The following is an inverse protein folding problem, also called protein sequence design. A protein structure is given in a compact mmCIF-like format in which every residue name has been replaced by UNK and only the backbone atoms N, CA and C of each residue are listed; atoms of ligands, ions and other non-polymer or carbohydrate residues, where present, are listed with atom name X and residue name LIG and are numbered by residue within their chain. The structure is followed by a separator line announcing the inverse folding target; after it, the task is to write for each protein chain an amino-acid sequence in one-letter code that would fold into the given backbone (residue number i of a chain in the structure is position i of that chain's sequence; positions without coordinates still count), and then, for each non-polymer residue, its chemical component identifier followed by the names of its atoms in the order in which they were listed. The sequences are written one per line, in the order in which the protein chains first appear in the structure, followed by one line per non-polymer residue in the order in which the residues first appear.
data_IF_248428587408
#
_entry.id   IF_248428587408
#
_cell.length_a   1.000
_cell.length_b   1.000
_cell.length_c   1.000
_cell.angle_alpha   90.00
_cell.angle_beta   90.00
_cell.angle_gamma   90.00
#
_symmetry.space_group_name_H-M   'P 1'
#
loop_
_entity.id
_entity.type
_entity.pdbx_description
1 polymer ?
#
# COMPACT_ATOMS: atom_id res chain seq x y z
N UNK A 1 3.76 5.05 39.76
CA UNK A 1 2.04 4.66 39.38
C UNK A 1 1.47 5.15 38.00
N UNK A 2 2.22 6.20 37.60
CA UNK A 2 1.56 6.92 36.30
C UNK A 2 1.86 6.28 34.99
N UNK A 3 2.98 5.13 34.67
CA UNK A 3 2.98 4.18 34.08
C UNK A 3 2.17 2.81 33.99
N UNK A 4 1.70 2.33 34.80
CA UNK A 4 0.96 1.25 35.36
C UNK A 4 -0.87 1.74 34.73
N UNK A 5 -0.90 2.75 35.12
CA UNK A 5 -2.13 3.36 34.58
C UNK A 5 -2.12 4.01 33.57
N UNK A 6 -1.06 4.61 32.58
CA UNK A 6 -1.36 4.76 31.34
C UNK A 6 -0.62 3.53 30.49
N UNK A 7 -0.26 2.06 30.67
CA UNK A 7 -0.86 0.81 29.98
C UNK A 7 -1.93 -0.05 30.16
N UNK A 8 -2.40 0.55 31.22
CA UNK A 8 -4.09 0.15 31.32
C UNK A 8 -5.08 1.06 30.49
N UNK A 9 -4.88 2.08 30.39
CA UNK A 9 -5.34 2.93 29.55
C UNK A 9 -5.24 2.52 27.83
N UNK A 10 -4.36 2.38 28.07
CA UNK A 10 -2.95 2.18 26.25
C UNK A 10 -3.70 0.68 26.44
N UNK A 11 -4.32 -0.06 27.00
CA UNK A 11 -4.94 -1.47 26.67
C UNK A 11 -6.26 -1.84 26.48
N UNK A 12 -6.61 -0.37 27.42
CA UNK A 12 -8.05 -0.27 26.79
C UNK A 12 -8.53 0.30 25.74
N UNK A 13 -7.71 1.60 24.82
CA UNK A 13 -8.15 1.78 24.00
C UNK A 13 -7.52 1.54 22.87
N UNK A 14 -6.21 0.77 22.56
CA UNK A 14 -5.81 0.69 21.69
C UNK A 14 -5.45 -1.02 21.32
N UNK A 15 -6.18 -1.91 22.33
CA UNK A 15 -5.82 -3.26 21.99
C UNK A 15 -7.34 -4.09 21.67
N UNK A 16 -7.40 -4.86 21.20
CA UNK A 16 -8.33 -6.12 20.90
C UNK A 16 -8.56 -6.86 22.27
N UNK A 17 -10.00 -7.50 22.30
CA UNK A 17 -10.29 -7.94 23.28
C UNK A 17 -8.95 -9.16 23.98
N UNK A 18 -8.81 -10.27 22.88
CA UNK A 18 -7.16 -11.19 23.19
C UNK A 18 -6.27 -10.91 23.86
N UNK A 19 -6.11 -9.17 22.79
CA UNK A 19 -4.50 -8.39 22.77
C UNK A 19 -5.03 -8.73 24.68
N UNK A 20 -5.60 -7.70 24.95
CA UNK A 20 -6.36 -7.34 26.47
C UNK A 20 -5.96 -8.22 27.23
N UNK A 21 -6.68 -10.04 27.01
CA UNK A 21 -6.17 -11.13 27.89
C UNK A 21 -5.03 -11.44 27.55
N UNK A 22 -3.98 -10.82 26.68
CA UNK A 22 -2.57 -11.87 26.56
C UNK A 22 -1.89 -10.81 27.52
N UNK A 23 -2.26 -9.59 27.30
CA UNK A 23 -1.24 -8.58 28.47
C UNK A 23 -1.48 -8.56 29.90
N UNK A 24 -3.21 -8.75 30.19
CA UNK A 24 -3.22 -9.57 31.55
C UNK A 24 -2.39 -10.51 32.06
N UNK A 25 -2.23 -11.70 31.43
CA UNK A 25 -1.67 -13.16 31.77
C UNK A 25 -0.20 -12.73 31.54
N UNK A 26 0.66 -11.93 31.00
CA UNK A 26 1.68 -10.80 30.98
C UNK A 26 1.93 -10.06 32.41
N UNK A 27 1.05 -9.38 33.39
CA UNK A 27 1.47 -9.15 34.54
C UNK A 27 1.14 -10.19 35.32
N UNK A 28 -0.03 -10.94 34.99
CA UNK A 28 -0.20 -12.29 36.29
C UNK A 28 0.68 -13.57 35.92
N UNK A 29 1.62 -13.51 34.95
CA UNK A 29 2.74 -14.73 35.21
C UNK A 29 3.94 -14.89 36.20
N UNK A 30 4.00 -16.22 35.87
CA UNK A 30 5.00 -16.17 36.80
C UNK A 30 6.46 -15.92 35.97
N UNK A 31 7.57 -15.75 36.87
CA UNK A 31 8.94 -15.15 36.15
C UNK A 31 9.36 -16.03 35.28
N UNK A 32 8.88 -17.51 34.94
CA UNK A 32 9.02 -18.15 34.20
C UNK A 32 8.44 -17.70 32.89
N UNK A 33 7.41 -16.80 33.20
CA UNK A 33 6.84 -16.18 31.51
C UNK A 33 5.46 -16.93 31.54
N UNK A 34 4.88 -17.00 30.24
CA UNK A 34 3.43 -17.78 29.59
C UNK A 34 3.57 -19.50 29.04
N UNK A 35 2.64 -20.06 29.57
CA UNK A 35 3.41 -21.60 29.37
C UNK A 35 2.63 -21.57 28.10
N UNK A 36 2.60 -23.42 27.21
CA UNK A 36 2.42 -23.23 26.23
C UNK A 36 0.82 -23.61 26.35
N UNK A 37 0.13 -23.58 27.09
CA UNK A 37 -1.28 -23.65 27.34
C UNK A 37 -1.91 -22.16 27.53
N UNK A 38 -1.13 -21.24 27.69
CA UNK A 38 -1.54 -19.96 27.68
C UNK A 38 -1.81 -19.18 26.49
N UNK A 39 -0.29 -20.01 25.77
CA UNK A 39 -0.15 -19.38 23.95
C UNK A 39 -1.26 -20.28 22.92
N UNK A 40 -1.89 -21.62 24.00
CA UNK A 40 -3.22 -22.45 22.49
C UNK A 40 -4.30 -21.27 23.33
N UNK A 41 -4.48 -21.19 24.76
CA UNK A 41 -5.65 -20.24 24.58
C UNK A 41 -5.42 -18.80 23.90
N UNK A 42 -4.60 -18.24 23.70
CA UNK A 42 -4.18 -17.03 23.43
C UNK A 42 -4.59 -17.22 21.71
N UNK A 43 -4.12 -18.20 21.01
CA UNK A 43 -4.40 -18.53 19.83
C UNK A 43 -5.58 -18.48 19.63
N UNK A 44 -6.40 -19.87 20.43
CA UNK A 44 -7.99 -19.79 20.39
C UNK A 44 -8.73 -18.42 20.22
N UNK A 45 -8.33 -17.54 21.11
CA UNK A 45 -8.86 -16.15 21.37
C UNK A 45 -8.51 -15.61 19.81
N UNK A 46 -7.39 -15.54 19.36
CA UNK A 46 -7.03 -14.94 18.11
C UNK A 46 -8.29 -15.60 17.23
N UNK A 47 -8.14 -16.77 16.98
CA UNK A 47 -8.99 -17.11 15.89
C UNK A 47 -10.90 -16.84 16.21
N UNK A 48 -10.66 -16.80 17.51
CA UNK A 48 -12.42 -16.09 17.87
C UNK A 48 -12.65 -14.75 17.29
N UNK A 49 -11.70 -13.85 17.62
CA UNK A 49 -11.94 -12.41 17.46
C UNK A 49 -11.78 -12.69 15.44
N UNK A 50 -11.17 -13.39 14.78
CA UNK A 50 -11.81 -13.27 13.14
C UNK A 50 -13.07 -14.23 12.79
N UNK A 51 -13.55 -14.59 13.68
CA UNK A 51 -15.00 -15.82 13.78
C UNK A 51 -14.59 -16.89 12.98
N UNK A 52 -13.51 -17.07 13.35
CA UNK A 52 -13.22 -18.57 13.34
C UNK A 52 -13.80 -19.65 14.27
N UNK A 53 -14.03 -20.92 14.15
CA UNK A 53 -14.61 -21.68 15.29
C UNK A 53 -13.88 -21.73 16.90
N UNK A 54 -14.65 -21.76 17.64
CA UNK A 54 -14.48 -21.45 19.38
C UNK A 54 -14.07 -22.76 20.09
N UNK A 55 -13.49 -24.18 19.49
CA UNK A 55 -13.89 -24.89 20.61
C UNK A 55 -14.23 -25.27 21.75
N UNK A 56 -13.73 -24.48 22.70
CA UNK A 56 -13.62 -24.37 23.90
C UNK A 56 -14.53 -23.44 24.64
N UNK A 57 -15.38 -22.80 23.96
CA UNK A 57 -16.33 -21.13 24.48
C UNK A 57 -15.16 -20.01 24.99
N UNK A 58 -13.91 -20.38 24.77
CA UNK A 58 -12.83 -19.49 25.30
C UNK A 58 -13.55 -17.86 25.24
N UNK A 59 -13.52 -17.25 26.28
CA UNK A 59 -13.88 -15.46 26.19
C UNK A 59 -12.83 -14.78 27.08
N UNK A 60 -12.52 -14.00 26.13
CA UNK A 60 -11.03 -12.71 26.42
C UNK A 60 -11.37 -12.21 27.70
N UNK A 61 -10.44 -11.87 28.84
CA UNK A 61 -10.85 -11.67 29.78
C UNK A 61 -9.65 -10.74 29.90
N UNK A 62 -10.33 -8.94 29.76
CA UNK A 62 -9.59 -7.93 29.54
C UNK A 62 -8.97 -7.24 31.11
N UNK A 63 -7.79 -7.29 30.48
CA UNK A 63 -6.34 -6.48 31.56
C UNK A 63 -7.55 -5.05 32.69
N UNK A 64 -8.02 -5.28 33.70
CA UNK A 64 -8.71 -4.85 34.73
C UNK A 64 -7.28 -4.23 35.81
N UNK A 65 -7.35 -3.48 36.31
CA UNK A 65 -6.78 -2.58 37.53
C UNK A 65 -6.78 -3.56 38.50
N UNK A 66 -7.34 -4.92 38.61
CA UNK A 66 -7.43 -5.74 39.80
C UNK A 66 -6.08 -6.35 40.00
N UNK A 67 -5.83 -6.19 38.11
CA UNK A 67 -4.54 -7.66 37.47
C UNK A 67 -2.78 -6.94 37.72
N UNK A 68 -3.22 -5.53 38.14
CA UNK A 68 -1.93 -4.40 38.30
C UNK A 68 -1.78 -5.25 39.64
N UNK A 69 -0.38 -4.90 40.13
CA UNK A 69 -0.29 -5.37 41.38
C UNK A 69 -0.63 -3.82 42.07
N UNK A 70 -1.00 -4.16 43.41
CA UNK A 70 -1.54 -3.06 44.47
C UNK A 70 0.33 -2.33 44.58
N UNK A 71 0.29 -1.48 44.50
CA UNK A 71 1.35 -0.61 44.54
C UNK A 71 2.19 -1.55 46.16
N UNK A 72 3.36 -1.64 45.12
CA UNK A 72 4.67 -1.83 45.98
C UNK A 72 4.86 -0.58 46.89
N UNK A 73 4.85 -1.02 48.46
CA UNK A 73 5.13 -0.01 49.27
C UNK A 73 6.71 0.30 49.02
N UNK A 74 7.03 1.79 49.04
CA UNK A 74 8.33 2.08 48.20
C UNK A 74 9.27 1.30 49.08
N UNK A 75 9.86 0.97 48.73
CA UNK A 75 11.24 0.08 48.95
C UNK A 75 12.23 1.37 49.65
N UNK A 76 12.00 1.55 51.18
CA UNK A 76 13.03 2.53 51.74
C UNK A 76 14.49 2.73 50.66
N UNK A 77 15.14 3.24 50.50
CA UNK A 77 16.07 3.12 49.81
C UNK A 77 16.86 2.57 50.85
N UNK A 78 17.94 1.69 50.30
CA UNK A 78 19.27 1.67 51.30
C UNK A 78 20.44 2.12 51.13
N UNK A 79 20.67 3.34 52.30
CA UNK A 79 21.48 3.90 52.38
C UNK A 79 22.68 3.63 52.66
N UNK A 80 23.91 4.15 52.09
CA UNK A 80 25.06 4.03 52.88
C UNK A 80 25.40 4.79 54.34
N UNK A 81 26.17 4.18 54.94
CA UNK A 81 26.60 4.88 56.25
C UNK A 81 28.01 5.04 56.15
N UNK A 82 28.62 3.83 56.42
CA UNK A 82 30.33 3.99 56.25
C UNK A 82 30.42 3.01 55.27
N UNK A 83 32.30 2.88 55.19
CA UNK A 83 33.20 2.19 54.51
C UNK A 83 34.35 1.97 55.38
N UNK A 84 34.81 1.33 56.07
CA UNK A 84 35.37 0.76 57.04
C UNK A 84 36.19 -0.63 56.85
N UNK A 85 36.98 -0.37 57.76
CA UNK A 85 37.49 -1.92 57.54
C UNK A 85 38.69 -2.40 56.05
N UNK A 86 39.29 -1.35 55.54
CA UNK A 86 39.75 -1.35 54.35
C UNK A 86 41.04 -2.65 54.06
N UNK A 87 41.32 -3.21 53.84
CA UNK A 87 42.45 -4.05 53.37
C UNK A 87 42.64 -4.34 52.28
N UNK A 88 43.85 -4.29 52.05
CA UNK A 88 44.74 -4.19 50.51
C UNK A 88 44.15 -3.34 49.58
N UNK A 89 43.36 -2.31 49.94
CA UNK A 89 42.79 -1.00 48.96
C UNK A 89 43.20 -0.06 48.80
N UNK A 90 44.73 0.03 47.57
CA UNK A 90 45.54 0.96 47.52
C UNK A 90 46.46 1.30 48.73
N UNK A 91 47.17 2.46 49.09
CA UNK A 91 47.58 2.72 50.16
C UNK A 91 47.01 3.35 51.40
N UNK A 92 45.68 2.73 51.77
CA UNK A 92 45.11 3.48 52.24
C UNK A 92 45.12 2.88 53.78
N UNK A 93 45.25 3.56 54.74
CA UNK A 93 45.94 3.45 56.36
C UNK A 93 44.82 2.43 56.78
N UNK A 94 45.52 1.47 57.41
CA UNK A 94 44.51 0.67 58.55
C UNK A 94 44.06 1.67 59.40
N UNK A 95 42.56 0.50 60.03
CA UNK A 95 41.66 1.27 60.74
C UNK A 95 40.44 3.09 60.39
N UNK A 96 41.11 3.34 59.05
CA UNK A 96 40.52 4.73 58.67
C UNK A 96 38.93 4.00 58.55
N UNK A 97 37.70 4.73 58.79
CA UNK A 97 36.17 5.12 58.88
C UNK A 97 36.10 6.22 57.43
N UNK A 98 35.27 5.87 56.25
CA UNK A 98 34.99 6.85 55.99
C UNK A 98 33.79 7.07 56.37
N UNK A 99 33.02 8.04 56.67
CA UNK A 99 31.54 8.27 57.06
C UNK A 99 30.45 8.98 55.92
N UNK A 100 29.26 8.55 55.92
CA UNK A 100 28.22 9.61 55.20
C UNK A 100 26.67 9.64 55.58
N UNK A 101 26.32 10.87 55.30
CA UNK A 101 25.08 10.90 56.16
C UNK A 101 23.86 9.99 55.64
N UNK A 102 23.17 9.30 55.98
CA UNK A 102 21.98 8.89 56.21
C UNK A 102 21.17 9.72 55.14
N UNK A 103 20.65 10.80 54.81
CA UNK A 103 19.89 11.44 53.96
C UNK A 103 21.04 12.27 53.42
N UNK A 104 20.80 13.69 52.45
CA UNK A 104 21.19 14.88 51.69
C UNK A 104 22.78 14.35 51.17
N UNK A 105 23.72 15.30 50.86
CA UNK A 105 24.40 15.54 50.25
C UNK A 105 25.81 15.22 51.47
N UNK A 106 26.77 14.40 50.96
CA UNK A 106 28.52 14.36 51.71
C UNK A 106 29.47 14.81 51.11
N UNK A 107 29.87 15.41 51.04
CA UNK A 107 31.14 16.21 49.86
C UNK A 107 32.35 15.52 50.99
N UNK A 108 33.22 14.77 50.29
CA UNK A 108 34.40 14.24 50.87
C UNK A 108 35.41 15.17 49.80
N UNK A 109 36.67 15.35 50.23
CA UNK A 109 37.77 16.13 49.80
C UNK A 109 39.15 15.84 50.62
N UNK A 110 40.64 16.25 50.33
CA UNK A 110 41.22 16.07 50.23
C UNK A 110 42.22 16.47 49.13
N UNK A 111 43.67 16.64 49.49
CA UNK A 111 44.93 16.97 48.69
C UNK A 111 45.22 15.63 47.82
N UNK A 112 45.85 16.01 46.71
CA UNK A 112 46.39 14.50 45.80
C UNK A 112 46.94 13.49 46.66
N UNK A 113 46.45 12.48 46.50
CA UNK A 113 47.68 11.01 47.27
C UNK A 113 46.63 10.57 48.45
N UNK A 114 45.49 11.49 48.83
CA UNK A 114 44.48 11.59 50.01
C UNK A 114 44.13 10.14 49.92
N UNK A 115 44.17 9.33 48.91
CA UNK A 115 43.31 7.88 49.36
C UNK A 115 41.96 8.41 48.56
N UNK A 116 41.08 9.12 48.06
CA UNK A 116 39.94 9.22 47.24
C UNK A 116 39.32 8.44 46.38
N UNK A 117 40.66 8.20 45.69
CA UNK A 117 39.95 7.74 43.96
C UNK A 117 40.49 6.01 44.49
N UNK A 118 40.81 5.65 45.86
CA UNK A 118 40.95 4.15 46.02
C UNK A 118 39.41 3.67 46.89
N UNK A 119 39.23 4.89 47.77
CA UNK A 119 37.91 4.32 48.36
C UNK A 119 36.31 4.47 47.08
N UNK A 120 36.26 5.40 46.20
CA UNK A 120 36.16 5.81 44.98
C UNK A 120 35.79 4.12 44.04
N UNK A 121 36.94 3.59 43.93
CA UNK A 121 36.98 2.17 43.27
C UNK A 121 36.60 1.01 43.94
N UNK A 122 36.53 0.69 45.16
CA UNK A 122 36.03 0.02 46.54
C UNK A 122 34.12 0.26 46.55
N UNK A 123 33.94 1.24 46.51
CA UNK A 123 32.33 1.52 45.93
C UNK A 123 32.02 0.94 44.94
N UNK A 124 32.87 1.77 43.70
CA UNK A 124 32.28 0.73 42.39
C UNK A 124 32.62 -0.41 41.98
N UNK A 125 33.22 -0.95 42.97
CA UNK A 125 33.66 -2.93 42.61
C UNK A 125 32.19 -3.89 43.62
N UNK A 126 31.72 -2.50 44.92
CA UNK A 126 31.02 -3.50 45.84
C UNK A 126 30.13 -3.35 45.45
N UNK A 127 29.21 -1.81 45.07
CA UNK A 127 28.12 -1.67 44.40
C UNK A 127 28.00 -1.28 42.73
N UNK A 128 26.71 -1.21 42.53
CA UNK A 128 26.31 -0.75 40.98
C UNK A 128 27.16 -0.09 40.32
N UNK A 129 28.19 0.54 39.80
CA UNK A 129 28.68 1.04 39.26
C UNK A 129 28.76 0.25 37.25
N UNK A 130 28.81 1.39 36.32
CA UNK A 130 28.80 0.71 34.87
C UNK A 130 30.23 0.75 34.42
N UNK A 131 31.18 1.72 34.92
CA UNK A 131 32.60 1.05 34.91
C UNK A 131 32.80 0.24 35.90
N UNK A 132 32.84 -0.78 35.32
CA UNK A 132 33.33 -2.02 35.99
C UNK A 132 34.96 -2.99 35.34
N UNK A 133 35.34 -1.56 34.86
CA UNK A 133 37.21 -2.04 34.14
C UNK A 133 37.63 -1.49 35.13
N UNK A 134 38.14 -0.38 35.59
CA UNK A 134 39.06 -0.26 36.35
C UNK A 134 39.11 -1.17 37.69
N UNK A 135 40.00 -1.42 37.61
CA UNK A 135 40.26 -2.63 39.05
C UNK A 135 40.85 -1.80 40.54
N UNK A 136 40.50 -2.30 41.61
CA UNK A 136 41.05 -2.19 42.51
C UNK A 136 42.53 -2.69 42.96
N UNK A 137 43.30 -2.35 43.04
CA UNK A 137 44.76 -2.13 43.04
C UNK A 137 45.22 -2.18 44.06
N UNK A 138 45.89 -3.31 44.70
CA UNK A 138 46.78 -3.43 46.22
C UNK A 138 48.16 -2.26 46.12
N UNK A 139 48.65 -2.54 47.59
CA UNK A 139 49.36 -1.38 47.58
C UNK A 139 50.70 -1.65 46.78
N UNK A 140 51.43 -1.36 45.53
CA UNK A 140 52.16 -1.22 44.83
C UNK A 140 53.76 -1.22 45.25
N UNK A 141 53.83 -0.52 46.70
CA UNK A 141 55.06 -0.96 47.38
C UNK A 141 54.88 -2.41 48.19
N UNK A 142 54.10 -3.20 48.28
CA UNK A 142 53.99 -4.33 48.97
C UNK A 142 54.63 -5.20 47.84
N UNK A 143 55.71 -6.47 48.45
CA UNK A 143 56.44 -6.90 47.24
C UNK A 143 55.02 -8.64 47.42
N UNK A 144 54.46 -8.52 48.53
CA UNK A 144 53.24 -9.56 48.43
C UNK A 144 52.00 -9.26 47.97
N UNK A 145 51.68 -8.13 47.10
CA UNK A 145 50.57 -7.11 46.56
C UNK A 145 49.85 -7.63 45.96
N UNK A 146 50.50 -9.11 45.02
CA UNK A 146 49.94 -9.81 44.18
C UNK A 146 49.08 -11.30 44.79
N UNK A 147 49.11 -11.62 46.28
CA UNK A 147 48.74 -12.44 46.73
C UNK A 147 47.32 -12.22 47.77
N UNK A 148 47.28 -10.47 48.04
CA UNK A 148 46.33 -9.77 48.62
C UNK A 148 45.20 -10.07 47.47
N UNK A 149 44.29 -10.13 48.60
CA UNK A 149 42.60 -9.91 47.81
C UNK A 149 42.22 -8.23 48.68
N UNK A 150 41.54 -7.64 48.26
CA UNK A 150 41.37 -6.46 48.53
C UNK A 150 39.87 -6.48 49.10
N UNK A 151 39.31 -5.96 50.25
CA UNK A 151 38.17 -6.09 51.54
C UNK A 151 37.96 -4.67 51.94
N UNK A 152 36.38 -4.70 52.06
CA UNK A 152 36.27 -3.75 53.37
C UNK A 152 34.80 -3.69 53.27
N UNK A 153 34.40 -3.65 54.83
CA UNK A 153 32.83 -3.49 55.51
C UNK A 153 32.33 -2.00 55.03
N UNK A 154 31.07 -2.65 54.82
CA UNK A 154 30.02 -1.38 54.18
C UNK A 154 29.13 -1.22 55.35
N UNK A 155 29.50 -0.09 56.36
CA UNK A 155 27.70 -0.26 56.89
C UNK A 155 26.61 0.57 56.48
N UNK A 156 25.49 -0.14 55.91
CA UNK A 156 24.08 0.21 55.57
C UNK A 156 23.35 0.61 56.64
N UNK A 157 22.34 1.34 56.16
CA UNK A 157 20.75 1.52 56.63
C UNK A 157 19.70 0.67 55.50
N UNK A 158 19.02 -0.11 56.15
CA UNK A 158 18.26 -0.46 55.65
C UNK A 158 16.76 -0.80 56.24
N UNK A 159 15.71 -0.52 55.55
CA UNK A 159 14.44 0.25 56.86
C UNK A 159 14.26 0.89 57.57
N UNK A 160 15.69 1.02 58.42
CA UNK A 160 15.78 2.03 59.34
C UNK A 160 17.02 1.10 60.24
N UNK A 161 16.94 -0.48 59.90
CA UNK A 161 18.19 -1.08 60.20
C UNK A 161 19.52 -1.17 60.11
N UNK A 162 20.38 -0.88 60.76
CA UNK A 162 21.73 -0.93 60.08
C UNK A 162 22.66 -2.37 60.55
N UNK A 163 22.77 -2.51 59.26
CA UNK A 163 23.53 -3.71 58.99
C UNK A 163 25.25 -3.61 58.39
N UNK A 164 26.05 -4.51 58.74
CA UNK A 164 27.41 -4.15 58.15
C UNK A 164 27.38 -5.79 57.13
N UNK A 165 28.05 -4.89 55.60
CA UNK A 165 27.94 -5.61 54.56
C UNK A 165 29.84 -6.59 54.25
N UNK A 166 30.37 -7.26 54.30
CA UNK A 166 31.78 -7.12 53.99
C UNK A 166 31.35 -7.56 52.40
N UNK A 167 32.44 -7.05 51.62
CA UNK A 167 32.86 -7.04 50.15
C UNK A 167 34.28 -7.57 49.95
N UNK A 168 34.45 -8.61 49.46
CA UNK A 168 35.69 -9.23 48.41
C UNK A 168 35.77 -8.75 47.08
N UNK A 169 36.49 -8.72 46.79
CA UNK A 169 37.63 -8.95 45.26
C UNK A 169 37.38 -9.89 44.85
N UNK A 170 36.24 -10.33 44.10
CA UNK A 170 36.08 -11.80 43.17
C UNK A 170 35.12 -12.76 43.70
N UNK A 171 34.77 -12.33 44.51
CA UNK A 171 33.15 -12.83 44.76
C UNK A 171 32.15 -12.50 45.03
N UNK A 172 30.88 -12.51 45.00
CA UNK A 172 30.08 -12.45 44.74
C UNK A 172 29.37 -10.97 45.89
N UNK A 173 28.89 -9.87 45.79
CA UNK A 173 29.14 -8.47 46.15
C UNK A 173 27.58 -8.66 47.13
N UNK A 174 27.26 -8.64 48.37
CA UNK A 174 25.85 -8.39 48.82
C UNK A 174 24.96 -8.06 48.45
N UNK A 175 23.89 -8.28 48.14
CA UNK A 175 22.59 -8.24 47.12
C UNK A 175 22.11 -6.51 47.36
N UNK A 176 22.13 -5.84 48.66
CA UNK A 176 21.85 -4.93 48.98
C UNK A 176 23.12 -3.91 48.50
N UNK A 177 24.29 -4.34 48.42
CA UNK A 177 24.92 -2.94 47.80
C UNK A 177 24.55 -2.78 45.88
N UNK A 178 23.83 -4.31 45.33
CA UNK A 178 23.90 -3.52 44.74
C UNK A 178 22.67 -2.43 44.26
N UNK A 179 21.67 -2.08 45.07
CA UNK A 179 20.51 -1.56 44.85
C UNK A 179 21.38 -0.16 45.32
N UNK A 180 22.90 0.24 45.15
CA UNK A 180 23.65 1.31 45.95
C UNK A 180 24.03 1.47 44.45
N UNK A 181 24.21 3.13 43.56
CA UNK A 181 24.42 3.51 42.56
C UNK A 181 25.83 4.30 42.48
N UNK A 182 26.60 4.22 41.74
CA UNK A 182 28.26 4.70 42.11
C UNK A 182 28.11 5.16 40.66
N UNK A 183 28.60 6.51 40.59
CA UNK A 183 28.74 7.21 39.62
C UNK A 183 30.23 8.03 39.51
N UNK A 184 30.77 8.30 38.60
CA UNK A 184 31.82 8.91 38.28
C UNK A 184 31.93 9.47 36.82
N UNK A 185 33.51 10.11 36.76
CA UNK A 185 33.18 10.82 35.03
C UNK A 185 33.66 9.50 34.11
N UNK A 186 34.68 8.32 34.58
CA UNK A 186 34.59 7.26 33.64
C UNK A 186 33.14 6.57 33.31
N UNK A 187 32.19 6.32 34.57
CA UNK A 187 31.16 6.15 34.06
C UNK A 187 30.47 6.88 33.02
N UNK A 188 30.63 8.49 33.41
CA UNK A 188 29.95 9.70 32.48
C UNK A 188 29.99 9.07 30.81
N UNK A 189 31.48 8.59 30.78
CA UNK A 189 31.71 8.42 29.00
C UNK A 189 31.46 7.50 28.61
N UNK A 190 31.02 6.08 29.63
CA UNK A 190 30.47 4.94 29.59
C UNK A 190 29.02 5.41 28.55
N UNK A 191 28.42 6.27 29.46
CA UNK A 191 27.03 6.73 29.10
C UNK A 191 27.09 7.10 28.05
N UNK A 192 27.58 8.09 27.51
CA UNK A 192 27.99 8.71 26.37
C UNK A 192 28.50 8.56 25.00
N UNK A 193 29.12 7.21 25.14
CA UNK A 193 29.89 6.46 24.00
C UNK A 193 29.58 5.13 23.58
N UNK A 194 29.08 4.40 25.23
CA UNK A 194 28.15 3.25 24.64
C UNK A 194 26.51 2.73 23.74
N UNK A 195 26.43 3.08 22.91
CA UNK A 195 25.02 2.35 22.52
C UNK A 195 24.34 1.08 23.22
N UNK A 196 23.74 1.53 24.58
CA UNK A 196 22.94 0.32 25.32
C UNK A 196 22.04 0.73 26.00
N UNK A 197 20.96 -0.56 25.92
CA UNK A 197 19.84 -0.65 26.63
C UNK A 197 20.12 0.21 28.03
N UNK A 198 18.65 0.46 28.21
CA UNK A 198 18.10 1.42 29.44
C UNK A 198 18.13 0.46 30.71
N UNK A 199 19.10 0.69 31.39
CA UNK A 199 19.39 0.13 32.60
C UNK A 199 18.61 0.32 33.51
N UNK A 200 17.49 0.88 33.53
CA UNK A 200 15.95 0.83 34.56
C UNK A 200 14.91 1.17 33.51
N UNK A 201 14.03 -0.21 33.34
CA UNK A 201 13.23 -0.68 33.06
C UNK A 201 11.94 -0.56 33.83
N UNK A 202 10.91 0.46 33.94
CA UNK A 202 10.33 0.98 35.13
C UNK A 202 9.50 -0.63 34.91
N UNK A 203 8.93 -1.20 36.13
CA UNK A 203 7.95 -2.13 36.44
C UNK A 203 7.12 -2.04 35.51
N UNK A 204 6.42 -3.10 34.44
CA UNK A 204 5.25 -2.96 33.69
C UNK A 204 5.66 -2.87 32.38
N UNK A 205 6.77 -1.76 32.26
CA UNK A 205 6.95 -1.57 30.47
C UNK A 205 7.32 -2.73 29.68
N UNK A 206 8.05 -3.83 30.25
CA UNK A 206 8.51 -4.62 29.74
C UNK A 206 7.34 -6.06 29.37
N UNK A 207 6.48 -5.91 29.73
CA UNK A 207 4.82 -6.45 29.43
C UNK A 207 4.54 -5.92 28.10
N UNK A 208 5.29 -4.76 27.51
CA UNK A 208 4.86 -3.79 26.29
C UNK A 208 5.71 -4.67 25.41
N UNK A 209 7.17 -4.83 25.56
CA UNK A 209 7.95 -5.63 25.07
C UNK A 209 7.75 -6.66 24.56
N UNK A 210 7.10 -7.50 25.95
CA UNK A 210 6.96 -9.11 25.98
C UNK A 210 6.10 -9.24 25.00
N UNK A 211 5.08 -8.39 24.97
CA UNK A 211 3.50 -8.56 24.28
C UNK A 211 4.13 -8.54 22.53
N UNK A 212 5.15 -7.57 22.32
CA UNK A 212 5.71 -7.48 20.57
C UNK A 212 6.63 -8.62 20.06
N UNK A 213 7.24 -8.63 21.54
CA UNK A 213 8.78 -10.14 20.96
C UNK A 213 8.43 -11.14 21.15
N UNK A 214 7.74 -11.35 22.08
CA UNK A 214 7.36 -13.06 22.29
C UNK A 214 5.67 -13.61 22.23
N UNK A 215 4.56 -12.68 22.64
CA UNK A 215 3.60 -13.13 22.31
C UNK A 215 2.86 -12.92 20.87
N UNK A 216 3.20 -12.18 20.07
CA UNK A 216 3.09 -11.75 18.72
C UNK A 216 3.90 -13.27 17.55
N UNK A 217 5.23 -13.06 17.84
CA UNK A 217 5.42 -13.63 16.76
C UNK A 217 5.31 -15.32 17.21
N UNK A 218 5.00 -15.73 18.38
CA UNK A 218 4.60 -16.92 18.97
C UNK A 218 3.33 -17.62 17.84
N UNK A 219 2.07 -16.45 18.19
CA UNK A 219 1.14 -17.02 17.59
C UNK A 219 0.82 -16.88 16.24
N UNK A 220 2.22 -16.02 15.51
CA UNK A 220 2.46 -15.72 13.99
C UNK A 220 2.34 -17.37 13.70
N UNK A 221 3.64 -17.64 14.47
CA UNK A 221 4.76 -19.50 14.24
C UNK A 221 3.45 -20.29 14.23
N UNK A 222 2.44 -20.43 15.58
CA UNK A 222 1.29 -21.18 15.31
C UNK A 222 -0.11 -21.20 13.75
N UNK A 223 -0.22 -19.80 13.68
CA UNK A 223 -1.04 -19.51 12.60
C UNK A 223 -0.56 -20.02 11.08
N UNK A 224 1.10 -19.61 11.16
CA UNK A 224 1.97 -19.74 9.37
C UNK A 224 1.98 -21.86 9.63
N UNK A 225 2.14 -22.55 11.07
CA UNK A 225 2.19 -23.94 11.02
C UNK A 225 0.39 -24.54 10.48
N UNK A 226 -0.22 -23.94 11.16
CA UNK A 226 -1.19 -24.77 10.79
C UNK A 226 -1.72 -24.06 9.78
N UNK A 227 -1.54 -22.86 8.87
CA UNK A 227 -2.00 -22.72 7.29
C UNK A 227 -1.38 -23.69 6.17
N UNK A 228 0.28 -24.49 6.96
CA UNK A 228 1.46 -24.87 6.12
C UNK A 228 0.60 -26.37 6.00
N UNK A 229 0.31 -26.46 7.47
CA UNK A 229 -0.20 -28.10 7.09
C UNK A 229 -1.70 -28.34 7.13
N UNK A 230 -2.43 -27.21 6.12
CA UNK A 230 -3.56 -27.35 5.27
C UNK A 230 -3.27 -27.63 4.21
N UNK A 231 -3.11 -28.99 3.61
CA UNK A 231 -2.89 -29.68 2.35
C UNK A 231 -4.26 -30.14 1.51
N UNK A 232 -4.78 -28.86 0.45
CA UNK A 232 -6.03 -28.97 -0.09
C UNK A 232 -5.70 -30.01 -1.66
N UNK A 233 -5.96 -31.03 -1.68
CA UNK A 233 -5.88 -31.69 -2.88
C UNK A 233 -6.87 -30.92 -4.03
N UNK A 234 -6.22 -29.91 -5.04
CA UNK A 234 -7.22 -29.77 -5.59
C UNK A 234 -7.74 -30.20 -7.15
N UNK A 235 -6.98 -32.11 -7.07
CA UNK A 235 -6.81 -32.82 -8.59
C UNK A 235 -8.54 -33.31 -8.84
N UNK A 236 -9.67 -33.35 -7.74
CA UNK A 236 -10.73 -33.88 -8.13
C UNK A 236 -11.17 -33.21 -8.90
N UNK A 237 -11.37 -31.76 -8.98
CA UNK A 237 -11.89 -30.17 -9.57
C UNK A 237 -11.24 -29.72 -11.04
N UNK A 238 -10.42 -30.98 -11.19
CA UNK A 238 -9.57 -30.47 -12.74
C UNK A 238 -10.31 -30.53 -13.94
N UNK A 239 -11.49 -30.96 -14.08
CA UNK A 239 -12.21 -30.98 -15.04
C UNK A 239 -13.26 -29.41 -14.88
N UNK A 240 -13.56 -29.12 -13.80
CA UNK A 240 -13.91 -27.68 -13.71
C UNK A 240 -13.07 -26.55 -13.96
N UNK A 241 -12.02 -26.51 -13.86
CA UNK A 241 -11.02 -25.58 -13.81
C UNK A 241 -11.16 -25.22 -15.74
N UNK A 242 -10.61 -24.06 -15.82
CA UNK A 242 -11.09 -23.44 -17.68
C UNK A 242 -11.67 -22.23 -16.89
N UNK A 243 -12.10 -21.82 -18.46
CA UNK A 243 -12.99 -20.54 -18.98
C UNK A 243 -13.70 -20.18 -18.82
N UNK A 244 -15.01 -21.34 -17.66
CA UNK A 244 -15.86 -21.05 -17.65
C UNK A 244 -16.03 -20.43 -16.16
N UNK A 245 -17.25 -19.83 -15.96
CA UNK A 245 -17.79 -19.80 -14.72
C UNK A 245 -17.91 -19.97 -13.26
N UNK A 246 -17.61 -21.57 -13.36
CA UNK A 246 -17.22 -22.32 -12.44
C UNK A 246 -15.59 -22.22 -12.35
N UNK A 247 -14.89 -22.19 -13.33
CA UNK A 247 -13.97 -22.66 -13.61
C UNK A 247 -12.79 -21.41 -12.73
N UNK A 248 -13.35 -19.97 -13.27
CA UNK A 248 -12.95 -18.74 -12.54
C UNK A 248 -13.70 -18.81 -11.40
N UNK A 249 -14.59 -19.27 -10.50
CA UNK A 249 -14.84 -18.88 -9.67
C UNK A 249 -13.93 -20.08 -8.36
N UNK A 250 -13.80 -21.09 -8.68
CA UNK A 250 -12.54 -22.34 -8.44
C UNK A 250 -11.17 -21.29 -8.07
N UNK A 251 -10.83 -21.08 -8.98
CA UNK A 251 -9.25 -20.29 -9.13
C UNK A 251 -9.06 -18.95 -8.01
N UNK A 252 -10.33 -18.57 -7.72
CA UNK A 252 -10.43 -17.00 -7.43
C UNK A 252 -11.18 -17.73 -6.14
N UNK A 253 -11.21 -18.82 -5.45
CA UNK A 253 -11.85 -19.11 -4.02
C UNK A 253 -10.73 -18.59 -3.00
N UNK A 254 -11.96 -18.15 -2.30
CA UNK A 254 -11.03 -17.35 -1.08
C UNK A 254 -11.95 -17.78 0.74
N UNK A 255 -11.84 -16.73 1.39
CA UNK A 255 -12.66 -16.68 2.47
C UNK A 255 -13.81 -15.68 2.22
N UNK A 256 -13.60 -14.71 0.94
CA UNK A 256 -14.96 -13.76 1.20
C UNK A 256 -16.11 -14.07 0.07
N UNK A 257 -15.41 -15.49 -0.87
CA UNK A 257 -16.57 -16.12 -1.69
C UNK A 257 -17.95 -16.56 -1.19
N UNK A 258 -18.47 -15.83 -1.87
CA UNK A 258 -20.47 -15.92 -1.46
C UNK A 258 -20.14 -17.44 -1.85
N UNK A 259 -21.38 -18.05 -0.23
CA UNK A 259 -21.68 -19.54 -0.65
C UNK A 259 -22.95 -19.81 -1.31
N UNK A 260 -23.89 -18.85 -1.51
CA UNK A 260 -25.02 -18.97 -2.54
C UNK A 260 -24.69 -18.50 -3.64
N UNK A 261 -23.59 -17.66 -4.31
CA UNK A 261 -22.94 -17.79 -5.67
C UNK A 261 -22.42 -19.57 -5.60
N UNK A 262 -21.69 -19.76 -4.96
CA UNK A 262 -21.55 -21.46 -5.21
C UNK A 262 -22.54 -22.34 -6.12
N UNK A 263 -23.46 -22.01 -4.28
CA UNK A 263 -25.03 -23.15 -4.35
C UNK A 263 -25.63 -23.11 -5.89
N UNK A 264 -26.15 -21.53 -6.54
CA UNK A 264 -25.91 -20.94 -7.90
C UNK A 264 -25.59 -21.71 -9.20
N UNK A 265 -24.13 -21.86 -8.71
CA UNK A 265 -23.56 -22.36 -9.99
C UNK A 265 -23.74 -23.95 -10.24
N UNK A 266 -23.82 -24.39 -9.09
CA UNK A 266 -24.12 -26.35 -8.78
C UNK A 266 -24.92 -26.20 -9.27
N UNK A 267 -26.01 -25.63 -9.20
CA UNK A 267 -27.61 -26.44 -10.10
C UNK A 267 -27.84 -26.01 -11.45
N UNK A 268 -28.05 -26.84 -11.93
CA UNK A 268 -29.19 -26.31 -13.48
C UNK A 268 -30.25 -26.13 -13.29
N UNK A 269 -30.40 -25.20 -14.28
CA UNK A 269 -32.20 -24.84 -14.48
C UNK A 269 -32.34 -25.69 -15.30
N UNK A 270 -33.79 -25.79 -15.58
CA UNK A 270 -34.69 -26.58 -16.55
C UNK A 270 -34.18 -26.88 -17.87
N UNK A 271 -34.12 -25.31 -18.45
CA UNK A 271 -33.77 -25.47 -19.70
C UNK A 271 -32.41 -25.63 -20.22
N UNK A 272 -31.43 -25.88 -18.92
CA UNK A 272 -30.16 -26.55 -18.97
C UNK A 272 -30.10 -27.53 -18.79
N UNK A 273 -30.57 -28.41 -17.99
CA UNK A 273 -31.00 -29.89 -17.75
C UNK A 273 -31.73 -30.44 -19.54
N UNK A 274 -32.71 -29.77 -20.16
CA UNK A 274 -33.16 -29.92 -21.04
C UNK A 274 -32.37 -29.96 -23.02
N UNK A 275 -31.68 -28.71 -22.51
CA UNK A 275 -30.19 -29.03 -23.35
C UNK A 275 -29.33 -30.29 -23.46
N UNK A 276 -28.86 -30.29 -21.60
CA UNK A 276 -28.19 -31.70 -21.61
C UNK A 276 -29.04 -33.00 -22.21
N UNK A 277 -29.92 -32.90 -21.68
CA UNK A 277 -30.67 -34.60 -22.50
C UNK A 277 -30.82 -34.55 -23.89
N UNK A 278 -30.97 -33.67 -25.01
CA UNK A 278 -30.68 -33.12 -26.28
C UNK A 278 -29.29 -33.59 -26.58
N UNK A 279 -28.30 -32.70 -25.91
CA UNK A 279 -26.73 -33.12 -26.64
C UNK A 279 -26.67 -34.18 -26.00
N UNK A 280 -26.82 -35.15 -25.33
CA UNK A 280 -26.34 -36.41 -24.28
C UNK A 280 -27.47 -37.43 -25.57
N UNK A 281 -28.62 -37.07 -26.21
CA UNK A 281 -29.33 -37.54 -27.04
C UNK A 281 -28.49 -37.65 -28.64
N UNK A 282 -27.51 -36.20 -29.21
CA UNK A 282 -27.36 -36.00 -30.24
C UNK A 282 -25.77 -37.00 -30.23
N UNK A 283 -24.86 -36.77 -28.95
CA UNK A 283 -24.06 -37.77 -29.32
C UNK A 283 -24.08 -39.18 -29.51
N UNK A 284 -25.12 -39.59 -28.91
CA UNK A 284 -25.21 -41.05 -28.95
C UNK A 284 -25.75 -41.43 -30.63
N UNK A 285 -26.11 -40.55 -31.24
CA UNK A 285 -26.19 -41.00 -32.64
C UNK A 285 -25.20 -41.71 -33.65
N UNK A 286 -25.39 -42.42 -34.28
CA UNK A 286 -24.40 -43.18 -34.93
C UNK A 286 -23.35 -42.38 -35.93
N UNK A 287 -23.57 -41.44 -36.48
CA UNK A 287 -22.68 -40.27 -36.92
C UNK A 287 -22.94 -39.18 -36.25
N UNK A 288 -22.66 -39.05 -35.01
CA UNK A 288 -22.53 -36.97 -34.84
C UNK A 288 -21.61 -35.78 -35.57
N UNK A 289 -20.74 -36.93 -36.55
CA UNK A 289 -20.14 -35.87 -37.25
C UNK A 289 -20.73 -34.90 -38.51
N UNK A 290 -21.76 -36.21 -39.43
CA UNK A 290 -22.65 -35.56 -40.40
C UNK A 290 -23.74 -34.95 -39.95
N UNK A 291 -24.08 -34.84 -38.66
CA UNK A 291 -25.23 -34.45 -37.96
C UNK A 291 -24.61 -32.82 -37.86
N UNK A 292 -23.55 -32.79 -37.12
CA UNK A 292 -22.59 -31.43 -37.32
C UNK A 292 -22.61 -30.69 -38.16
N UNK A 293 -21.62 -31.43 -39.17
CA UNK A 293 -22.16 -30.92 -40.82
C UNK A 293 -22.97 -30.19 -41.52
N UNK A 294 -24.19 -31.32 -41.28
CA UNK A 294 -25.39 -30.62 -41.99
C UNK A 294 -26.08 -29.28 -41.11
N UNK A 295 -26.05 -29.59 -39.78
CA UNK A 295 -26.71 -28.34 -39.14
C UNK A 295 -25.28 -27.03 -39.11
N UNK A 296 -24.00 -27.49 -39.35
CA UNK A 296 -23.44 -26.51 -40.02
C UNK A 296 -23.64 -25.46 -41.24
N UNK A 297 -23.91 -26.50 -42.23
CA UNK A 297 -24.21 -26.03 -43.79
C UNK A 297 -25.55 -25.39 -43.68
N UNK A 298 -26.24 -26.04 -42.88
CA UNK A 298 -27.88 -24.96 -42.97
C UNK A 298 -27.88 -23.39 -42.10
N UNK A 299 -27.15 -23.54 -41.14
CA UNK A 299 -26.64 -21.97 -40.37
C UNK A 299 -26.01 -21.20 -41.84
N UNK A 300 -24.41 -21.98 -42.31
CA UNK A 300 -24.64 -20.85 -42.95
C UNK A 300 -25.01 -20.43 -44.36
N UNK A 301 -26.12 -21.09 -44.82
CA UNK A 301 -27.38 -20.92 -45.84
C UNK A 301 -28.26 -19.92 -45.10
N UNK A 302 -28.92 -20.14 -44.16
CA UNK A 302 -29.40 -19.21 -43.39
C UNK A 302 -28.66 -17.80 -42.96
N UNK A 303 -27.17 -17.97 -42.50
CA UNK A 303 -26.29 -16.43 -43.04
C UNK A 303 -26.36 -16.13 -44.07
N UNK A 304 -26.06 -16.52 -45.37
CA UNK A 304 -25.87 -16.21 -46.58
C UNK A 304 -27.48 -15.38 -46.67
N UNK A 305 -28.59 -16.21 -46.50
CA UNK A 305 -29.76 -15.35 -47.02
C UNK A 305 -29.99 -14.81 -46.39
N UNK A 306 -29.64 -14.19 -45.13
CA UNK A 306 -29.57 -12.85 -44.55
C UNK A 306 -28.93 -12.06 -44.79
N UNK A 307 -27.81 -11.75 -45.31
CA UNK A 307 -26.97 -11.09 -45.61
C UNK A 307 -27.31 -10.91 -47.48
N UNK A 308 -28.03 -11.14 -47.89
CA UNK A 308 -28.51 -10.96 -49.20
C UNK A 308 -30.12 -10.17 -49.12
N UNK A 309 -30.69 -10.60 -47.98
CA UNK A 309 -31.61 -9.80 -48.33
C UNK A 309 -31.47 -8.58 -47.17
N UNK A 310 -30.29 -8.47 -46.41
CA UNK A 310 -29.75 -7.22 -45.50
C UNK A 310 -28.98 -6.11 -47.00
N UNK A 311 -28.49 -6.95 -47.93
CA UNK A 311 -27.89 -6.26 -48.84
C UNK A 311 -29.03 -5.30 -49.89
N UNK A 312 -30.34 -6.24 -50.26
CA UNK A 312 -30.92 -5.63 -51.05
C UNK A 312 -31.88 -4.99 -49.82
N UNK A 313 -32.42 -4.80 -48.79
CA UNK A 313 -32.88 -3.66 -47.97
C UNK A 313 -32.54 -2.69 -48.04
N UNK A 314 -31.01 -2.68 -48.04
CA UNK A 314 -30.12 -1.21 -47.84
C UNK A 314 -30.31 -0.31 -48.86
N UNK A 315 -30.48 -0.77 -50.27
CA UNK A 315 -30.93 -0.20 -51.90
C UNK A 315 -32.67 0.07 -51.64
N UNK A 316 -33.73 -0.35 -51.03
CA UNK A 316 -34.97 -0.24 -51.14
C UNK A 316 -35.63 0.19 -49.96
N UNK A 317 -34.79 0.60 -48.90
CA UNK A 317 -35.05 1.34 -47.50
C UNK A 317 -35.59 2.68 -48.38
N UNK A 318 -36.45 3.59 -47.25
CA UNK A 318 -37.30 4.35 -47.48
C UNK A 318 -36.75 5.97 -47.75
N UNK A 319 -35.57 5.52 -47.07
CA UNK A 319 -34.35 6.85 -46.88
C UNK A 319 -33.23 6.88 -48.38
N UNK A 320 -33.16 5.72 -49.08
CA UNK A 320 -32.48 5.66 -49.98
C UNK A 320 -33.31 5.93 -51.21
N UNK A 321 -34.31 5.28 -51.28
CA UNK A 321 -35.06 6.10 -52.15
C UNK A 321 -35.41 7.58 -52.08
N UNK A 322 -35.59 8.05 -50.88
CA UNK A 322 -36.43 9.31 -50.71
C UNK A 322 -34.45 10.25 -51.61
N UNK A 323 -33.33 9.81 -50.97
CA UNK A 323 -32.41 10.55 -51.02
C UNK A 323 -32.33 10.31 -52.75
N UNK A 324 -32.68 8.78 -53.90
CA UNK A 324 -32.56 9.22 -55.14
C UNK A 324 -33.36 10.18 -55.69
N UNK A 325 -34.55 10.51 -54.91
CA UNK A 325 -35.84 11.41 -55.63
C UNK A 325 -35.28 12.90 -55.41
N UNK A 326 -34.05 12.98 -54.40
CA UNK A 326 -33.59 14.38 -53.86
C UNK A 326 -32.98 14.33 -55.24
N UNK A 327 -31.44 13.22 -55.25
CA UNK A 327 -30.62 13.22 -56.61
C UNK A 327 -31.12 14.63 -58.06
N UNK A 328 -32.07 12.80 -58.12
CA UNK A 328 -33.18 13.14 -59.41
C UNK A 328 -33.71 14.39 -59.53
N UNK A 329 -34.44 15.17 -58.32
CA UNK A 329 -35.17 16.17 -58.87
C UNK A 329 -33.84 17.56 -58.75
N UNK A 330 -32.73 17.06 -57.72
CA UNK A 330 -31.53 18.44 -57.91
C UNK A 330 -30.94 17.90 -59.27
N UNK A 331 -30.35 16.89 -59.92
CA UNK A 331 -30.19 16.66 -61.19
C UNK A 331 -31.16 17.91 -62.57
N UNK A 332 -32.52 17.56 -62.48
CA UNK A 332 -33.41 18.04 -63.25
C UNK A 332 -33.40 19.79 -63.10
N UNK A 333 -33.07 20.35 -62.01
CA UNK A 333 -33.32 21.46 -61.23
C UNK A 333 -32.03 22.22 -62.41
N UNK A 334 -30.81 21.35 -61.84
CA UNK A 334 -29.43 22.01 -62.07
C UNK A 334 -29.76 21.69 -63.84
N UNK A 335 -29.92 21.46 -64.44
CA UNK A 335 -29.60 21.05 -65.84
C UNK A 335 -30.95 21.97 -66.20
N UNK A 336 -32.21 22.42 -65.90
CA UNK A 336 -32.55 23.40 -66.11
C UNK A 336 -32.22 24.80 -65.97
N UNK A 337 -31.12 24.78 -64.75
CA UNK A 337 -30.60 26.34 -64.13
C UNK A 337 -29.53 26.52 -65.53
N UNK A 338 -28.90 25.82 -65.81
CA UNK A 338 -27.79 25.28 -66.68
C UNK A 338 -28.48 25.88 -68.14
N UNK A 339 -29.71 25.09 -68.74
CA UNK A 339 -30.29 26.16 -70.01
C UNK A 339 -30.32 27.59 -69.44
N UNK A 340 -31.81 27.45 -68.82
CA UNK A 340 -31.60 29.33 -68.09
C UNK A 340 -30.32 30.49 -68.52
N UNK A 341 -29.28 29.79 -67.48
CA UNK A 341 -28.32 30.54 -67.62
C UNK A 341 -27.49 30.62 -69.07
N UNK A 342 -27.55 29.70 -70.12
CA UNK A 342 -27.26 29.45 -71.19
C UNK A 342 -27.88 30.22 -72.29
N UNK A 343 -29.54 30.47 -71.95
CA UNK A 343 -30.16 31.22 -72.73
C UNK A 343 -30.39 32.83 -72.37
N UNK A 344 -30.54 33.15 -71.13
CA UNK A 344 -29.67 34.59 -70.26
C UNK A 344 -28.57 35.00 -71.11
N UNK A 345 -27.26 34.49 -71.12
CA UNK A 345 -26.22 34.38 -71.59
C UNK A 345 -26.18 35.03 -73.04
N UNK A 346 -27.08 34.06 -73.83
CA UNK A 346 -27.46 34.73 -75.38
C UNK A 346 -28.18 36.07 -75.90
N UNK A 347 -28.98 36.33 -74.46
CA UNK A 347 -29.84 37.73 -74.56
C UNK A 347 -28.91 39.03 -74.81
N UNK A 348 -27.62 38.86 -74.09
CA UNK A 348 -26.89 40.29 -73.81
C UNK A 348 -25.62 40.56 -74.76
N UNK A 349 -26.01 41.47 -75.70
CA UNK A 349 -24.97 41.93 -76.89
C UNK A 349 -24.32 41.16 -77.29
N UNK A 350 -24.17 42.06 -79.06
CA UNK A 350 -23.35 41.02 -80.05
C UNK A 350 -22.11 40.55 -79.25
N UNK A 351 -22.14 38.89 -78.66
CA UNK A 351 -21.25 38.12 -77.97
C UNK A 351 -20.23 37.50 -79.75
N UNK A 352 -18.79 37.02 -79.64
CA UNK A 352 -18.11 36.46 -80.89
C UNK A 352 -19.04 34.89 -81.04
N UNK A 353 -18.86 34.42 -82.58
CA UNK A 353 -19.26 33.12 -82.63
C UNK A 353 -18.69 32.69 -81.97
N UNK A 354 -19.12 31.45 -81.23
CA UNK A 354 -18.64 30.21 -80.58
C UNK A 354 -18.87 30.72 -79.00
N UNK A 355 -19.45 31.96 -78.70
CA UNK A 355 -19.17 32.17 -76.90
C UNK A 355 -20.51 30.99 -76.59
N UNK A 356 -19.74 30.47 -74.99
CA UNK A 356 -20.47 29.46 -74.83
C UNK A 356 -20.26 27.55 -74.91
N UNK A 357 -19.89 27.47 -76.16
CA UNK A 357 -19.01 26.43 -76.26
C UNK A 357 -18.09 25.75 -75.76
N UNK A 358 -17.88 24.49 -76.17
CA UNK A 358 -16.36 23.79 -74.79
C UNK A 358 -15.38 24.92 -75.06
N UNK A 359 -14.86 25.00 -76.07
CA UNK A 359 -13.53 25.67 -76.51
C UNK A 359 -13.54 27.01 -75.68
N UNK A 360 -14.43 27.91 -75.94
CA UNK A 360 -14.87 28.62 -75.13
C UNK A 360 -14.97 28.31 -73.66
N UNK A 361 -15.28 27.56 -73.01
CA UNK A 361 -15.57 27.32 -71.55
C UNK A 361 -13.91 26.63 -70.76
N UNK A 362 -13.47 26.37 -72.50
CA UNK A 362 -11.75 25.92 -71.91
C UNK A 362 -11.55 27.34 -71.76
N UNK A 363 -11.23 28.36 -72.29
CA UNK A 363 -10.89 29.21 -72.49
C UNK A 363 -10.91 30.52 -71.03
N UNK A 364 -12.03 30.29 -71.00
CA UNK A 364 -12.67 30.95 -69.56
C UNK A 364 -12.30 30.81 -68.24
N UNK A 365 -12.13 29.16 -68.47
CA UNK A 365 -11.81 28.20 -67.04
C UNK A 365 -10.18 28.81 -67.06
N UNK A 366 -9.27 28.51 -68.12
CA UNK A 366 -7.84 28.91 -68.33
C UNK A 366 -7.79 29.98 -67.29
N UNK A 367 -8.57 31.06 -68.36
CA UNK A 367 -8.65 32.47 -67.15
C UNK A 367 -8.88 32.49 -65.73
N UNK A 368 -9.76 31.99 -65.35
CA UNK A 368 -10.45 31.94 -64.63
C UNK A 368 -9.08 31.21 -63.10
N UNK A 369 -8.54 30.25 -63.47
CA UNK A 369 -7.52 29.32 -63.12
C UNK A 369 -6.44 30.30 -63.41
N UNK A 370 -5.83 31.07 -64.11
CA UNK A 370 -4.69 31.84 -64.09
C UNK A 370 -5.04 33.50 -63.35
N UNK A 371 -6.05 33.60 -62.53
CA UNK A 371 -6.81 34.76 -62.12
C UNK A 371 -6.01 34.33 -60.29
N UNK A 372 -6.92 33.09 -60.22
CA UNK A 372 -7.00 33.05 -58.39
C UNK A 372 -5.52 32.06 -58.43
N UNK A 373 -4.81 31.70 -59.11
CA UNK A 373 -3.64 30.70 -58.80
C UNK A 373 -2.24 31.36 -59.13
N UNK A 374 -2.63 33.03 -60.35
CA UNK A 374 -1.23 33.79 -60.72
C UNK A 374 -1.37 35.00 -60.55
N UNK A 375 -2.40 35.97 -60.95
CA UNK A 375 -2.34 37.34 -61.07
C UNK A 375 -3.15 38.12 -59.56
N UNK A 376 -4.09 36.91 -58.98
CA UNK A 376 -4.32 37.60 -57.92
C UNK A 376 -4.80 36.12 -56.99
N UNK A 377 -3.66 35.65 -56.18
CA UNK A 377 -3.75 34.80 -55.53
C UNK A 377 -3.74 35.26 -54.09
N UNK A 378 -5.41 34.66 -53.81
CA UNK A 378 -5.85 35.05 -52.63
C UNK A 378 -7.45 35.82 -52.47
N UNK A 379 -7.87 35.98 -53.87
CA UNK A 379 -8.86 36.48 -54.31
C UNK A 379 -9.77 35.48 -55.40
N UNK A 380 -11.11 35.50 -54.88
CA UNK A 380 -12.07 34.61 -55.52
C UNK A 380 -12.15 35.35 -57.32
N UNK A 381 -12.30 34.36 -58.40
CA UNK A 381 -13.09 35.11 -59.58
C UNK A 381 -14.30 35.14 -59.60
N UNK A 382 -14.70 36.63 -60.34
CA UNK A 382 -13.72 37.50 -60.86
C UNK A 382 -13.27 38.99 -59.73
N UNK A 383 -12.06 39.06 -59.62
CA UNK A 383 -11.54 39.74 -58.89
C UNK A 383 -11.81 41.46 -59.66
N UNK A 384 -12.53 42.36 -58.98
CA UNK A 384 -12.90 43.31 -59.63
C UNK A 384 -12.10 44.86 -59.23
N UNK A 385 -11.55 44.37 -58.05
CA UNK A 385 -11.19 46.41 -57.11
C UNK A 385 -9.54 45.96 -57.85
N UNK A 386 -9.28 47.33 -58.64
CA UNK A 386 -7.83 47.73 -59.17
C UNK A 386 -7.20 46.57 -59.89
N UNK A 387 -8.30 46.09 -60.54
CA UNK A 387 -7.74 45.07 -61.36
C UNK A 387 -7.54 45.19 -62.92
N UNK A 388 -6.65 44.56 -63.41
CA UNK A 388 -6.22 45.32 -64.88
C UNK A 388 -7.22 44.01 -65.34
N UNK A 389 -7.81 44.39 -66.60
CA UNK A 389 -8.99 42.97 -67.08
C UNK A 389 -7.77 41.97 -67.78
N UNK A 390 -7.71 40.81 -67.54
CA UNK A 390 -7.84 39.74 -68.26
C UNK A 390 -8.14 39.36 -69.47
N UNK A 391 -8.82 40.37 -70.52
CA UNK A 391 -8.27 40.38 -71.49
C UNK A 391 -9.12 41.51 -72.21
N UNK A 392 -8.21 42.14 -73.38
CA UNK A 392 -7.97 43.34 -73.53
C UNK A 392 -9.16 43.82 -74.51
N UNK A 393 -10.20 44.56 -73.83
CA UNK A 393 -11.21 45.30 -74.96
C UNK A 393 -11.67 46.18 -74.35
N UNK A 394 -12.19 46.97 -74.24
CA UNK A 394 -12.74 48.56 -73.38
C UNK A 394 -14.46 48.08 -73.04
N UNK A 395 -15.09 47.55 -72.11
CA UNK A 395 -16.03 47.00 -71.94
C UNK A 395 -15.96 45.58 -71.06
N UNK A 396 -14.74 44.54 -70.70
CA UNK A 396 -14.65 43.78 -70.00
C UNK A 396 -15.18 43.79 -68.90
N UNK A 397 -15.29 44.32 -68.31
CA UNK A 397 -15.44 44.23 -66.83
C UNK A 397 -17.47 44.01 -66.29
N UNK A 398 -18.03 45.08 -66.57
CA UNK A 398 -19.40 44.61 -67.15
C UNK A 398 -19.55 42.90 -67.46
N UNK A 399 -19.51 42.47 -68.59
CA UNK A 399 -19.42 41.40 -68.42
C UNK A 399 -19.20 40.33 -67.64
N UNK A 400 -17.73 40.13 -67.33
CA UNK A 400 -17.08 39.54 -66.22
C UNK A 400 -18.52 39.42 -65.08
N UNK A 401 -19.21 40.44 -64.51
CA UNK A 401 -19.71 40.41 -63.23
C UNK A 401 -21.53 39.75 -63.85
N UNK A 402 -21.60 39.89 -65.30
CA UNK A 402 -22.67 39.05 -65.51
C UNK A 402 -22.48 37.22 -65.60
N UNK A 403 -21.56 37.16 -66.00
CA UNK A 403 -20.65 35.82 -65.65
C UNK A 403 -20.77 35.02 -64.40
N UNK A 404 -20.84 35.76 -63.53
CA UNK A 404 -21.24 35.75 -61.48
C UNK A 404 -22.72 34.94 -61.46
N UNK A 405 -23.16 35.69 -62.40
CA UNK A 405 -25.33 35.57 -61.59
C UNK A 405 -25.38 33.69 -61.97
N UNK A 406 -25.57 33.05 -63.49
CA UNK A 406 -25.45 31.73 -63.49
C UNK A 406 -24.72 30.78 -63.03
N UNK A 407 -23.67 31.04 -62.57
CA UNK A 407 -22.95 29.87 -61.83
C UNK A 407 -23.06 29.69 -60.60
N UNK A 408 -22.95 30.91 -59.76
CA UNK A 408 -23.35 31.20 -58.27
C UNK A 408 -24.40 30.08 -57.77
N UNK A 409 -25.52 30.66 -58.74
CA UNK A 409 -27.19 29.73 -58.04
C UNK A 409 -27.16 28.09 -58.93
N UNK A 410 -26.42 27.48 -59.60
CA UNK A 410 -26.61 26.28 -59.65
C UNK A 410 -26.09 25.13 -59.20
N UNK A 411 -24.95 25.15 -58.08
CA UNK A 411 -24.79 24.18 -57.31
C UNK A 411 -25.04 24.80 -55.63
N UNK A 412 -25.73 24.12 -54.95
CA UNK A 412 -25.52 24.15 -53.43
C UNK A 412 -24.44 23.13 -52.72
N UNK A 413 -24.54 24.06 -52.15
CA UNK A 413 -23.19 23.53 -51.35
C UNK A 413 -22.91 22.49 -50.20
N UNK A 414 -23.61 21.37 -50.76
CA UNK A 414 -23.74 20.18 -50.31
C UNK A 414 -22.63 18.79 -50.83
N UNK A 415 -21.38 19.44 -51.18
CA UNK A 415 -20.24 18.40 -51.50
C UNK A 415 -19.52 18.88 -51.80
N UNK A 416 -19.04 19.35 -50.52
CA UNK A 416 -17.48 19.23 -49.84
C UNK A 416 -17.30 18.36 -48.60
N UNK A 417 -17.01 17.18 -49.40
CA UNK A 417 -16.69 15.82 -48.31
C UNK A 417 -16.76 14.69 -49.06
N UNK A 418 -16.19 14.13 -49.82
CA UNK A 418 -15.57 13.03 -50.25
C UNK A 418 -14.66 13.40 -51.48
N UNK A 419 -13.65 13.88 -51.30
CA UNK A 419 -12.56 12.64 -52.29
C UNK A 419 -11.21 12.81 -50.86
#
# INVERSE_FOLDING_TARGET
MALLDEILKWSQSELKLWQQDAVRRLFTAPKTGLTDADYAELYDLLLVEHKLPNAGDLAAIPLSAANLPAAQAAVSPVALKAMRDTKYLNRLAAGQVLTFAASGLTVIFGGNGSGKSGYARALKRACRARDQVEQVHPDTSDPLASKHIPEATFDVLDNGVEEALIWRRGEESPEKLASIAVFDSHCARVYLTAEQEAAISPYGLSVVEELGSKVLPHLKRRLDHERNSIDIDKSPYKNLLGDTEVGQLIANLSYRTDVAAIEKLGTLEQVQLDRYAELDKLLKEADPKTTANNLSNQAKRFGEVTQRLDRAHAWVKGESVKRLQTLAATAINAAKAEQLAAEGFRAGEALLPGTGEPIWKELFEAARRYSEQAAYMNHAFPHTEDAVCLCTGSGCLDTLLQFRRPVSSAFPDGLRGVI
#
